data_IF_659886737645
#
_entry.id   IF_659886737645
#
_cell.length_a   1.000
_cell.length_b   1.000
_cell.length_c   1.000
_cell.angle_alpha   90.00
_cell.angle_beta   90.00
_cell.angle_gamma   90.00
#
_symmetry.space_group_name_H-M   'P 1'
#
loop_
_entity.id
_entity.type
_entity.pdbx_description
1 polymer ?
#
# COMPACT_ATOMS: atom_id res chain seq x y z
N UNK A 1 11.68 -5.62 -14.32
CA UNK A 1 12.46 -4.45 -13.15
C UNK A 1 11.41 -3.17 -13.79
N UNK A 2 10.64 -2.79 -12.76
CA UNK A 2 9.86 -1.93 -13.06
C UNK A 2 10.55 -0.05 -13.19
N UNK A 3 10.30 1.06 -13.66
CA UNK A 3 10.89 2.22 -13.83
C UNK A 3 10.54 2.31 -12.09
N UNK A 4 11.31 3.17 -11.37
CA UNK A 4 10.97 4.08 -10.65
C UNK A 4 9.59 5.34 -10.63
N UNK A 5 8.93 5.43 -9.41
CA UNK A 5 8.21 6.79 -9.93
C UNK A 5 8.52 7.72 -10.43
N UNK A 6 7.66 8.72 -10.40
CA UNK A 6 7.93 10.00 -10.98
C UNK A 6 8.07 10.81 -9.03
N UNK A 7 9.08 11.55 -8.97
CA UNK A 7 9.16 11.92 -7.81
C UNK A 7 7.35 13.00 -7.04
N UNK A 8 7.12 13.03 -8.07
CA UNK A 8 5.71 13.87 -7.57
C UNK A 8 4.34 12.64 -7.11
N UNK A 9 4.48 11.59 -8.19
CA UNK A 9 3.48 10.55 -7.76
C UNK A 9 3.71 9.93 -6.16
N UNK A 10 5.54 9.60 -6.09
CA UNK A 10 5.76 8.96 -5.17
C UNK A 10 5.74 9.80 -3.73
N UNK A 11 5.64 11.24 -3.81
CA UNK A 11 4.42 12.26 -2.35
C UNK A 11 3.38 11.63 -2.64
N UNK A 12 2.49 12.14 -3.64
CA UNK A 12 1.45 11.88 -3.37
C UNK A 12 0.81 10.50 -2.86
N UNK A 13 1.41 9.40 -3.20
CA UNK A 13 1.25 7.86 -2.67
C UNK A 13 1.33 8.01 -0.91
N UNK A 14 2.79 8.75 -0.91
CA UNK A 14 3.19 8.60 0.52
C UNK A 14 2.19 9.66 1.57
N UNK A 15 1.77 10.45 0.85
CA UNK A 15 0.26 11.42 2.07
C UNK A 15 -1.04 10.83 1.65
N UNK A 16 -1.10 9.48 0.82
CA UNK A 16 -2.48 9.04 0.81
C UNK A 16 -2.23 7.21 1.66
N UNK A 17 -1.39 7.11 2.20
CA UNK A 17 -0.93 6.09 3.35
C UNK A 17 -1.27 6.26 4.62
N UNK A 18 -2.36 5.41 4.82
CA UNK A 18 -2.98 5.38 6.36
C UNK A 18 -1.55 4.60 6.82
N UNK A 19 -1.04 5.63 8.15
CA UNK A 19 -0.15 4.70 8.89
C UNK A 19 -0.41 3.28 9.51
N UNK A 20 -1.78 3.47 9.85
CA UNK A 20 -2.02 2.24 10.57
C UNK A 20 -1.90 1.06 10.00
N UNK A 21 -1.57 -0.23 10.40
CA UNK A 21 -1.64 -1.66 10.23
C UNK A 21 -2.76 -1.89 9.36
N UNK A 22 -3.01 -3.06 8.30
CA UNK A 22 -3.95 -3.89 7.77
C UNK A 22 -4.33 -4.95 9.09
N UNK A 23 -5.14 -4.73 9.56
CA UNK A 23 -6.19 -5.57 10.47
C UNK A 23 -7.07 -6.92 9.60
N UNK A 24 -6.65 -8.00 9.69
CA UNK A 24 -7.78 -8.46 8.15
C UNK A 24 -8.29 -9.43 9.53
N UNK A 25 -9.73 -9.65 9.02
CA UNK A 25 -10.80 -10.74 9.76
C UNK A 25 -10.87 -12.37 8.98
N UNK A 26 -11.45 -13.13 9.66
CA UNK A 26 -11.94 -14.80 9.04
C UNK A 26 -11.85 -15.04 7.59
N UNK A 27 -12.02 -13.69 6.86
CA UNK A 27 -12.28 -13.72 5.57
C UNK A 27 -11.00 -13.49 4.50
N UNK A 28 -10.73 -12.44 5.27
CA UNK A 28 -9.24 -12.04 4.88
C UNK A 28 -10.03 -10.56 4.28
N UNK A 29 -10.72 -9.82 5.07
CA UNK A 29 -10.72 -8.66 4.49
C UNK A 29 -9.86 -7.27 5.30
N UNK A 30 -9.55 -6.21 5.17
CA UNK A 30 -9.09 -5.53 6.26
C UNK A 30 -10.26 -4.79 6.63
N UNK A 31 -10.21 -4.75 8.19
CA UNK A 31 -10.92 -3.83 8.59
C UNK A 31 -10.71 -2.66 9.60
N UNK A 32 -9.52 -2.63 9.41
CA UNK A 32 -8.47 -1.30 9.46
C UNK A 32 -9.06 -0.31 8.56
N UNK A 33 -9.39 -0.65 7.21
CA UNK A 33 -9.64 0.26 6.28
C UNK A 33 -10.68 -0.17 5.65
N UNK A 34 -11.68 -0.51 6.31
CA UNK A 34 -13.23 -1.54 5.62
C UNK A 34 -13.24 -1.37 3.98
N UNK A 35 -12.23 -2.69 3.77
CA UNK A 35 -11.80 -2.82 2.25
C UNK A 35 -11.99 -4.53 2.43
N UNK A 36 -13.31 -4.84 1.66
CA UNK A 36 -13.86 -6.31 1.51
C UNK A 36 -13.74 -6.94 0.68
N UNK A 37 -12.17 -6.70 -0.13
CA UNK A 37 -11.94 -7.57 -1.28
C UNK A 37 -10.60 -8.07 -0.72
N UNK A 38 -10.31 -9.36 -1.54
CA UNK A 38 -9.12 -9.62 -0.71
C UNK A 38 -7.95 -10.02 -2.30
N UNK A 39 -8.23 -9.52 -3.30
CA UNK A 39 -7.84 -9.66 -4.76
C UNK A 39 -8.51 -8.57 -5.52
N UNK A 40 -7.94 -7.84 -5.79
CA UNK A 40 -6.27 -7.10 -4.79
C UNK A 40 -6.31 -7.11 -4.02
N UNK A 41 -4.99 -6.74 -2.61
CA UNK A 41 -5.21 -6.56 -1.41
C UNK A 41 -5.61 -4.95 -0.88
N UNK A 42 -5.47 -4.81 0.29
CA UNK A 42 -5.98 -3.62 0.56
C UNK A 42 -4.92 -2.37 0.05
N UNK A 43 -6.00 -1.29 -0.47
CA UNK A 43 -4.46 -0.18 -1.06
C UNK A 43 -3.90 0.23 -0.29
N UNK A 44 -4.03 0.58 1.13
CA UNK A 44 -2.76 1.19 1.70
C UNK A 44 -1.93 -0.17 2.03
N UNK A 45 -2.08 -1.61 1.56
CA UNK A 45 -0.59 -2.55 2.04
C UNK A 45 0.12 -2.29 1.08
N UNK A 46 -0.97 -2.51 -0.19
CA UNK A 46 -0.39 -1.80 -1.88
C UNK A 46 0.36 -1.12 -2.14
N UNK A 47 -0.23 0.49 -1.19
CA UNK A 47 0.65 1.41 -1.50
C UNK A 47 2.20 1.70 -0.28
N UNK A 48 2.19 0.76 0.39
CA UNK A 48 3.61 1.05 1.51
C UNK A 48 4.27 -0.32 0.39
N UNK A 49 3.69 -1.83 -0.12
CA UNK A 49 4.46 -2.41 -0.88
C UNK A 49 5.60 -1.61 -1.83
N UNK A 50 4.68 -0.26 -2.77
CA UNK A 50 4.93 0.36 -3.63
C UNK A 50 6.31 1.35 -3.56
N UNK A 51 5.93 1.85 -2.32
CA UNK A 51 6.61 2.55 -1.36
C UNK A 51 8.29 1.80 -1.17
N UNK A 52 8.12 0.84 -0.85
CA UNK A 52 8.92 -0.56 0.24
C UNK A 52 10.36 -0.57 -1.25
N UNK A 53 9.57 -1.23 -2.86
CA UNK A 53 10.15 -1.31 -3.91
C UNK A 53 11.13 -0.17 -4.34
N UNK A 54 10.57 0.87 -4.15
CA UNK A 54 11.40 1.92 -4.75
C UNK A 54 12.17 2.70 -4.12
N UNK A 55 12.62 2.16 -2.31
CA UNK A 55 13.72 2.70 -1.70
C UNK A 55 14.80 1.72 -1.54
N UNK A 56 14.49 0.71 -1.82
CA UNK A 56 16.05 -0.60 -2.23
C UNK A 56 16.95 -0.30 -3.13
N UNK A 57 17.43 0.31 -2.93
CA UNK A 57 19.06 1.06 -3.22
C UNK A 57 19.71 1.11 -2.10
N UNK A 58 20.33 0.03 -1.37
CA UNK A 58 21.23 -0.61 -0.80
C UNK A 58 22.50 -0.84 -1.16
#
# INVERSE_FOLDING_TARGET
>A
MTAPLPPDVRGLIADLVDPDPCSFDHHGYCQAHAWFETDPPCPHERAKKLLADQGEVS
#
